data_IF_084276009243
#
_entry.id   IF_084276009243
#
_cell.length_a   1.000
_cell.length_b   1.000
_cell.length_c   1.000
_cell.angle_alpha   90.00
_cell.angle_beta   90.00
_cell.angle_gamma   90.00
#
_symmetry.space_group_name_H-M   'P 1'
#
loop_
_entity.id
_entity.type
_entity.pdbx_description
1 polymer ?
#
# COMPACT_ATOMS: atom_id res chain seq x y z
N UNK A 1 0.90 55.12 25.48
CA UNK A 1 0.88 54.61 26.94
C UNK A 1 -0.01 54.26 27.57
N UNK A 2 0.47 52.34 27.85
CA UNK A 2 -1.12 52.59 29.34
C UNK A 2 -1.60 51.72 28.28
N UNK A 3 -2.15 50.49 27.84
CA UNK A 3 -2.75 49.32 28.64
C UNK A 3 -4.01 49.35 28.79
N UNK A 4 -5.09 48.60 28.95
CA UNK A 4 -5.63 47.01 28.29
C UNK A 4 -6.76 46.46 28.87
N UNK A 5 -7.14 45.20 27.97
CA UNK A 5 -8.05 44.01 28.78
C UNK A 5 -9.50 44.89 29.07
N UNK A 6 -10.50 44.28 29.39
CA UNK A 6 -11.10 42.92 28.51
C UNK A 6 -12.34 42.79 28.22
N UNK A 7 -13.41 42.24 27.66
CA UNK A 7 -14.27 41.45 27.64
C UNK A 7 -14.98 40.63 26.55
N UNK A 8 -15.21 39.48 26.73
CA UNK A 8 -15.46 38.28 25.94
C UNK A 8 -16.64 38.08 25.24
N UNK A 9 -16.66 37.35 23.43
CA UNK A 9 -18.14 36.88 23.64
C UNK A 9 -17.98 35.84 22.67
N UNK A 10 -18.13 34.44 23.30
CA UNK A 10 -18.37 33.38 22.09
C UNK A 10 -17.92 33.17 20.69
N UNK A 11 -16.36 32.20 20.70
CA UNK A 11 -17.42 30.40 20.64
C UNK A 11 -17.93 30.65 19.31
N UNK A 12 -17.61 30.64 17.85
CA UNK A 12 -18.06 29.77 16.89
C UNK A 12 -17.28 29.09 15.87
N UNK A 13 -17.00 28.10 16.75
CA UNK A 13 -15.90 26.83 15.66
C UNK A 13 -16.65 27.00 14.51
N UNK A 14 -15.95 27.16 13.37
CA UNK A 14 -16.05 26.45 12.30
C UNK A 14 -14.71 25.68 11.68
N UNK A 15 -14.74 24.20 11.53
CA UNK A 15 -13.86 23.59 11.15
C UNK A 15 -13.12 23.69 9.56
N UNK A 16 -12.04 24.57 9.67
CA UNK A 16 -11.52 24.37 7.99
C UNK A 16 -10.64 23.39 7.58
N UNK A 17 -11.60 22.25 7.26
CA UNK A 17 -11.28 20.87 6.67
C UNK A 17 -10.99 21.42 5.31
N UNK A 18 -9.64 21.23 4.83
CA UNK A 18 -8.27 21.35 4.23
C UNK A 18 -8.45 20.09 3.45
N UNK A 19 -9.34 20.03 2.42
CA UNK A 19 -9.54 18.56 1.56
C UNK A 19 -8.29 19.08 0.21
N UNK A 20 -7.09 18.39 0.89
CA UNK A 20 -6.38 18.60 0.27
C UNK A 20 -6.39 17.60 -1.28
N UNK A 21 -7.17 18.22 -2.44
CA UNK A 21 -7.47 17.72 -3.69
C UNK A 21 -5.98 17.93 -3.78
N UNK A 22 -5.33 16.88 -4.42
CA UNK A 22 -4.30 16.31 -5.04
C UNK A 22 -4.49 16.80 -6.68
N UNK A 23 -4.09 17.53 -7.72
CA UNK A 23 -4.00 17.76 -8.94
C UNK A 23 -3.01 17.09 -9.24
N UNK A 24 -3.35 15.71 -10.04
CA UNK A 24 -2.83 14.61 -11.07
C UNK A 24 -2.61 15.44 -12.60
N UNK A 25 -1.26 16.50 -12.43
CA UNK A 25 -1.26 16.54 -14.03
C UNK A 25 -0.53 15.93 -15.25
N UNK A 26 -1.39 14.81 -15.77
CA UNK A 26 -1.14 14.10 -16.40
C UNK A 26 -0.12 14.43 -17.87
N UNK A 27 1.44 14.70 -17.90
CA UNK A 27 1.52 14.88 -19.00
C UNK A 27 1.63 13.48 -20.26
N UNK A 28 1.35 13.89 -21.49
CA UNK A 28 1.17 12.23 -22.58
C UNK A 28 2.64 12.69 -22.83
N UNK A 29 3.23 11.30 -23.13
CA UNK A 29 4.59 10.81 -23.89
C UNK A 29 3.46 9.34 -24.28
N UNK A 30 3.21 9.24 -26.00
CA UNK A 30 2.70 7.83 -26.51
C UNK A 30 4.05 7.56 -26.75
N UNK A 31 4.11 5.97 -26.51
CA UNK A 31 4.68 5.14 -27.45
C UNK A 31 5.51 4.19 -26.36
N UNK A 32 6.19 4.71 -24.83
CA UNK A 32 6.43 3.48 -23.96
C UNK A 32 5.74 3.45 -22.53
N UNK A 33 5.23 4.87 -22.44
CA UNK A 33 4.70 5.08 -21.40
C UNK A 33 3.04 3.96 -21.01
N UNK A 34 2.36 3.68 -22.34
CA UNK A 34 1.45 2.77 -21.80
C UNK A 34 1.81 1.69 -21.20
N UNK A 35 2.91 0.67 -20.65
CA UNK A 35 3.22 -0.51 -20.50
C UNK A 35 3.55 -0.14 -19.35
N UNK A 36 4.37 0.96 -19.06
CA UNK A 36 4.45 1.49 -17.38
C UNK A 36 3.75 2.00 -16.72
N UNK A 37 3.26 2.68 -17.43
CA UNK A 37 1.63 3.48 -16.14
C UNK A 37 1.03 2.20 -16.09
N UNK A 38 0.86 1.05 -17.07
CA UNK A 38 -0.45 0.40 -16.13
C UNK A 38 0.42 -0.77 -15.38
N UNK A 39 1.65 -0.73 -15.47
CA UNK A 39 2.25 -1.64 -14.43
C UNK A 39 2.11 -0.71 -13.05
N UNK A 40 2.16 0.41 -12.97
CA UNK A 40 2.52 1.26 -11.91
C UNK A 40 0.94 1.21 -11.62
N UNK A 41 0.12 1.50 -11.74
CA UNK A 41 -1.24 1.43 -11.65
C UNK A 41 -2.01 0.04 -11.28
N UNK A 42 -1.45 -0.74 -11.45
CA UNK A 42 -1.69 -2.39 -10.97
C UNK A 42 -0.47 -2.50 -9.90
N UNK A 43 0.36 -2.00 -9.85
CA UNK A 43 1.01 -2.36 -8.34
C UNK A 43 0.69 -1.30 -7.18
N UNK A 44 -0.20 -0.15 -7.85
CA UNK A 44 -0.82 0.82 -6.88
C UNK A 44 -2.05 0.65 -5.99
N UNK A 45 -2.73 0.06 -7.12
CA UNK A 45 -4.24 -0.91 -6.92
C UNK A 45 -3.88 -2.10 -5.99
N UNK A 46 -2.97 -2.96 -6.13
CA UNK A 46 -2.35 -4.33 -5.62
C UNK A 46 -2.04 -3.69 -3.98
N UNK A 47 -0.83 -2.73 -3.98
CA UNK A 47 -0.56 -2.54 -2.91
C UNK A 47 -1.85 -1.69 -2.14
N UNK A 48 -2.96 -0.74 -2.48
CA UNK A 48 -3.54 -0.54 -1.69
C UNK A 48 -4.71 -1.63 -0.86
N UNK A 49 -4.87 -2.15 -1.56
CA UNK A 49 -5.72 -3.29 -0.94
C UNK A 49 -4.94 -4.79 -0.40
N UNK A 50 -3.99 -5.29 -0.68
CA UNK A 50 -3.08 -6.64 -0.46
C UNK A 50 -2.46 -5.96 1.25
N UNK A 51 -1.61 -5.01 1.53
CA UNK A 51 -1.33 -4.15 3.18
C UNK A 51 -2.42 -3.65 3.53
N UNK A 52 -3.70 -3.21 3.32
CA UNK A 52 -5.07 -3.17 4.02
C UNK A 52 -5.79 -4.53 4.53
N UNK A 53 -5.00 -5.37 4.11
CA UNK A 53 -5.67 -6.74 4.34
C UNK A 53 -7.10 -7.18 3.57
N UNK A 54 -7.52 -6.37 2.35
CA UNK A 54 -8.28 -6.71 1.52
C UNK A 54 -7.71 -7.61 0.52
N UNK A 55 -8.12 -8.76 0.97
CA UNK A 55 -7.09 -10.10 0.16
C UNK A 55 -8.00 -10.09 -1.38
N UNK A 56 -9.45 -10.65 -1.06
CA UNK A 56 -10.40 -10.53 -2.22
C UNK A 56 -9.99 -9.39 -3.50
N UNK A 57 -9.95 -8.32 -2.97
CA UNK A 57 -10.01 -7.12 -3.85
C UNK A 57 -8.77 -6.84 -4.82
N UNK A 58 -7.46 -8.12 -3.66
CA UNK A 58 -6.37 -8.02 -4.40
C UNK A 58 -6.13 -9.04 -5.82
N UNK A 59 -7.00 -10.23 -5.72
CA UNK A 59 -6.98 -10.83 -6.23
C UNK A 59 -6.74 -10.48 -8.06
N UNK A 60 -7.70 -9.88 -8.65
CA UNK A 60 -7.31 -9.07 -9.28
C UNK A 60 -6.16 -8.81 -9.86
N UNK A 61 -5.47 -7.99 -9.11
CA UNK A 61 -3.99 -7.70 -9.56
C UNK A 61 -2.64 -9.00 -9.77
N UNK A 62 -3.18 -10.41 -9.26
CA UNK A 62 -2.71 -11.18 -9.18
C UNK A 62 -2.35 -12.67 -10.50
N UNK A 63 -1.21 -12.94 -10.54
CA UNK A 63 -1.53 -14.66 -10.89
C UNK A 63 -2.53 -15.32 -10.56
N UNK A 64 -3.01 -15.98 -11.31
CA UNK A 64 -3.74 -17.61 -11.10
C UNK A 64 -3.05 -18.19 -10.05
N UNK A 65 -1.52 -18.28 -10.18
CA UNK A 65 -0.64 -19.23 -9.48
C UNK A 65 -0.60 -18.41 -7.77
N UNK A 66 -0.75 -17.17 -8.10
CA UNK A 66 -0.44 -16.37 -6.56
C UNK A 66 -1.86 -16.16 -6.21
N UNK A 67 -3.04 -16.89 -6.44
CA UNK A 67 -4.26 -17.21 -5.64
C UNK A 67 -4.23 -17.79 -3.88
N UNK A 68 -3.59 -19.01 -4.20
CA UNK A 68 -3.61 -19.60 -3.11
C UNK A 68 -2.59 -18.95 -2.05
N UNK A 69 -1.96 -17.69 -2.14
CA UNK A 69 -1.12 -16.91 -1.10
C UNK A 69 -2.11 -16.09 -0.48
N UNK A 70 -2.73 -15.16 -1.34
CA UNK A 70 -3.96 -14.80 -0.79
C UNK A 70 -4.75 -15.25 0.24
N UNK A 71 -5.48 -16.37 -0.64
CA UNK A 71 -6.06 -17.07 0.21
C UNK A 71 -5.53 -18.01 1.54
N UNK A 72 -4.15 -18.50 1.38
CA UNK A 72 -3.53 -18.57 2.96
C UNK A 72 -3.17 -17.44 3.64
N UNK A 73 -3.04 -16.07 3.29
CA UNK A 73 -2.98 -14.79 4.28
C UNK A 73 -4.40 -14.61 4.82
N UNK A 74 -5.61 -15.10 4.07
CA UNK A 74 -6.62 -14.86 4.47
C UNK A 74 -7.57 -15.83 5.22
N UNK A 75 -6.55 -16.92 5.39
CA UNK A 75 -7.29 -17.89 6.20
C UNK A 75 -6.30 -17.64 7.60
N UNK A 76 -5.61 -16.94 7.91
CA UNK A 76 -5.06 -16.49 8.77
C UNK A 76 -5.39 -15.48 9.70
N UNK A 77 -6.03 -14.82 9.09
CA UNK A 77 -6.80 -13.41 9.74
C UNK A 77 -7.64 -13.90 11.06
N UNK A 78 -7.59 -13.62 12.09
CA UNK A 78 -8.08 -13.82 13.34
C UNK A 78 -9.11 -12.26 13.62
N UNK A 79 -10.07 -12.56 14.40
CA UNK A 79 -10.88 -11.25 14.92
C UNK A 79 -10.21 -10.38 15.34
N UNK A 80 -8.52 -10.03 16.50
CA UNK A 80 -8.08 -9.55 16.74
C UNK A 80 -7.21 -9.13 15.78
N UNK A 81 -6.62 -9.32 14.58
CA UNK A 81 -6.44 -8.53 13.65
C UNK A 81 -7.79 -7.58 12.90
N UNK A 82 -8.54 -8.22 12.80
CA UNK A 82 -9.79 -7.37 12.28
C UNK A 82 -10.19 -6.02 12.91
N UNK A 83 -9.69 -6.27 14.38
CA UNK A 83 -10.24 -5.19 15.82
C UNK A 83 -8.44 -3.94 15.69
N UNK A 84 -7.69 -4.44 15.43
CA UNK A 84 -6.55 -3.81 14.94
C UNK A 84 -6.44 -3.09 14.08
N UNK A 85 -7.27 -3.54 12.70
CA UNK A 85 -7.11 -2.77 11.52
C UNK A 85 -8.14 -1.68 11.50
N UNK A 86 -9.40 -1.98 12.12
CA UNK A 86 -10.59 -1.13 12.49
C UNK A 86 -10.09 0.18 13.44
N UNK A 87 -9.41 -0.11 14.19
CA UNK A 87 -9.07 0.72 15.54
C UNK A 87 -8.01 1.90 15.07
N UNK A 88 -7.38 1.49 14.04
CA UNK A 88 -6.22 2.63 13.14
C UNK A 88 -7.13 3.57 12.65
N UNK A 89 -6.35 4.84 13.02
CA UNK A 89 -6.53 6.30 12.74
C UNK A 89 -6.26 6.67 10.99
N UNK A 90 -5.06 5.45 10.40
CA UNK A 90 -4.82 5.38 9.24
C UNK A 90 -4.07 4.20 8.74
N UNK A 91 -5.04 4.23 7.80
CA UNK A 91 -4.81 2.34 6.99
C UNK A 91 -3.22 2.47 6.74
N UNK A 92 -2.45 1.23 5.74
CA UNK A 92 -1.44 0.74 5.51
C UNK A 92 -1.08 1.86 3.67
N UNK A 93 -0.41 2.95 3.99
CA UNK A 93 0.18 3.66 3.00
C UNK A 93 1.51 3.10 2.58
N UNK A 94 1.98 3.76 1.14
CA UNK A 94 3.03 3.26 0.44
C UNK A 94 3.78 4.05 -0.72
N UNK A 95 4.63 3.61 -1.02
CA UNK A 95 5.32 4.84 -2.10
C UNK A 95 6.16 3.47 -2.98
N UNK A 96 5.96 3.65 -4.51
CA UNK A 96 6.75 2.82 -4.92
C UNK A 96 7.73 3.57 -5.22
N UNK A 97 9.35 3.17 -4.75
CA UNK A 97 10.41 3.49 -5.05
C UNK A 97 11.29 3.39 -6.69
N UNK A 98 10.85 2.06 -7.08
CA UNK A 98 11.32 1.68 -8.25
C UNK A 98 10.91 0.81 -8.80
N UNK A 99 10.64 0.54 -10.52
CA UNK A 99 10.31 -0.81 -11.18
C UNK A 99 11.71 -1.17 -12.09
N UNK A 100 11.99 -2.07 -11.57
CA UNK A 100 12.67 -2.66 -13.14
C UNK A 100 12.66 -3.52 -14.05
N UNK A 101 12.33 -3.30 -14.75
CA UNK A 101 11.90 -4.23 -15.80
C UNK A 101 12.97 -5.34 -16.32
N UNK A 102 12.84 -6.60 -16.54
CA UNK A 102 13.87 -7.78 -17.05
C UNK A 102 13.08 -8.07 -18.41
N UNK A 103 14.20 -9.29 -18.69
CA UNK A 103 13.43 -10.10 -19.82
C UNK A 103 12.78 -9.76 -20.82
N UNK A 104 13.35 -8.15 -21.68
CA UNK A 104 12.94 -7.70 -23.05
C UNK A 104 11.08 -6.87 -22.34
N UNK A 105 10.78 -6.65 -20.86
CA UNK A 105 10.00 -6.19 -20.56
C UNK A 105 8.64 -6.99 -20.53
N UNK A 106 9.02 -8.30 -20.31
CA UNK A 106 7.83 -9.36 -19.66
C UNK A 106 8.30 -9.75 -17.99
N UNK A 107 8.77 -9.20 -17.45
CA UNK A 107 8.89 -9.02 -16.13
C UNK A 107 9.38 -7.99 -15.36
N UNK A 108 9.30 -7.30 -14.11
CA UNK A 108 9.55 -6.30 -13.29
C UNK A 108 9.99 -7.04 -11.93
N UNK A 109 10.53 -6.42 -11.40
CA UNK A 109 10.82 -6.26 -9.89
C UNK A 109 10.77 -5.09 -9.49
N UNK A 110 9.62 -4.69 -8.56
CA UNK A 110 9.46 -3.47 -8.03
C UNK A 110 9.62 -3.57 -6.40
N UNK A 111 10.70 -2.16 -5.91
CA UNK A 111 10.81 -1.56 -4.57
C UNK A 111 9.53 -0.80 -4.08
N UNK A 112 8.87 -1.21 -3.13
CA UNK A 112 7.87 -0.93 -2.52
C UNK A 112 8.32 -0.55 -0.99
N UNK A 113 8.23 0.94 -0.41
CA UNK A 113 8.41 1.08 0.57
C UNK A 113 7.07 0.97 1.27
N UNK A 114 6.43 0.42 2.50
CA UNK A 114 4.93 0.38 3.04
C UNK A 114 5.16 0.51 4.57
N UNK A 115 4.15 1.56 4.58
CA UNK A 115 4.14 2.71 6.24
C UNK A 115 2.94 1.76 7.04
N UNK A 116 3.04 2.21 8.15
CA UNK A 116 2.11 1.47 9.24
C UNK A 116 0.94 -0.11 8.94
N UNK A 117 1.71 -0.99 8.34
CA UNK A 117 1.08 -2.08 8.14
C UNK A 117 0.72 -2.66 8.79
N UNK A 118 -0.06 -4.03 8.83
CA UNK A 118 -0.35 -4.78 9.61
C UNK A 118 0.24 -6.43 9.53
N UNK A 119 1.27 -6.60 10.20
CA UNK A 119 2.29 -7.66 9.58
C UNK A 119 1.65 -9.05 10.59
N UNK A 120 1.54 -10.10 10.01
CA UNK A 120 0.91 -11.65 10.23
C UNK A 120 1.83 -11.99 10.94
N UNK A 121 1.73 -12.19 12.21
CA UNK A 121 2.93 -12.96 13.26
C UNK A 121 2.35 -14.21 12.91
N UNK A 122 3.45 -15.09 13.41
CA UNK A 122 2.99 -16.63 13.24
C UNK A 122 2.31 -17.54 14.43
N UNK A 123 1.28 -18.37 13.73
CA UNK A 123 0.40 -18.80 14.42
C UNK A 123 0.11 -18.68 15.89
N UNK A 124 -0.91 -18.11 15.88
CA UNK A 124 -1.81 -18.08 17.48
C UNK A 124 -1.35 -16.52 18.15
N UNK A 125 -0.68 -16.05 17.24
CA UNK A 125 -0.33 -14.35 18.04
C UNK A 125 -0.87 -13.22 16.90
N UNK A 126 -1.53 -12.28 17.80
CA UNK A 126 -2.43 -10.87 16.57
C UNK A 126 -1.13 -10.48 16.05
N UNK A 127 -1.66 -10.45 14.58
CA UNK A 127 -0.54 -9.00 13.82
C UNK A 127 -0.04 -7.79 14.42
N UNK A 128 1.08 -7.63 13.97
CA UNK A 128 1.84 -6.58 14.75
C UNK A 128 1.71 -5.51 13.43
N UNK A 129 1.27 -4.46 14.50
CA UNK A 129 1.80 -2.87 13.67
C UNK A 129 3.39 -3.20 13.23
N UNK A 130 3.48 -2.38 12.32
CA UNK A 130 4.99 -2.11 11.56
C UNK A 130 5.08 -0.61 10.95
N UNK A 131 6.02 0.32 11.48
CA UNK A 131 5.74 1.10 10.89
C UNK A 131 6.60 1.72 9.99
N UNK A 132 7.30 0.85 9.30
CA UNK A 132 7.63 0.89 7.44
C UNK A 132 8.71 -0.46 7.68
N UNK A 133 8.53 -0.96 6.09
CA UNK A 133 9.55 -2.15 5.70
C UNK A 133 9.71 -1.72 4.04
N UNK A 134 10.13 -2.44 3.39
CA UNK A 134 10.31 -2.46 1.78
C UNK A 134 10.41 -3.91 1.72
N UNK A 135 9.58 -3.67 0.69
CA UNK A 135 9.02 -5.25 0.17
C UNK A 135 9.65 -5.07 -1.57
N UNK A 136 9.85 -6.58 -2.01
CA UNK A 136 10.38 -6.39 -3.62
C UNK A 136 9.27 -6.84 -3.62
N UNK A 137 8.40 -6.77 -4.82
CA UNK A 137 7.28 -7.31 -5.48
C UNK A 137 7.68 -7.65 -7.32
N UNK A 138 7.31 -9.16 -7.47
CA UNK A 138 7.72 -9.57 -9.28
C UNK A 138 6.35 -9.34 -9.65
N UNK A 139 6.61 -9.30 -10.86
CA UNK A 139 5.20 -8.72 -11.88
C UNK A 139 5.65 -9.26 -12.96
N UNK A 140 4.80 -9.84 -13.32
CA UNK A 140 4.66 -10.59 -14.86
C UNK A 140 3.90 -9.95 -15.58
N UNK A 141 4.26 -10.16 -16.93
CA UNK A 141 3.61 -9.57 -18.54
C UNK A 141 2.96 -10.78 -19.10
N UNK A 142 2.23 -10.45 -19.24
CA UNK A 142 1.26 -11.57 -20.73
C UNK A 142 0.81 -11.28 -21.47
N UNK A 143 -0.93 -10.66 -20.69
CA UNK A 143 -1.37 -9.88 -21.69
C UNK A 143 -1.59 -8.95 -21.08
N UNK A 144 -1.89 -8.71 -19.83
CA UNK A 144 -1.75 -7.66 -18.32
C UNK A 144 -0.61 -7.78 -17.72
N UNK A 145 -0.23 -7.06 -17.07
CA UNK A 145 0.87 -7.04 -15.64
C UNK A 145 -0.37 -7.78 -14.71
N UNK A 146 0.81 -8.58 -13.90
CA UNK A 146 0.23 -9.47 -13.06
C UNK A 146 0.70 -9.41 -11.86
N UNK A 147 1.06 -9.48 -10.34
CA UNK A 147 1.85 -9.52 -9.64
C UNK A 147 2.04 -11.25 -8.90
N UNK A 148 3.07 -11.66 -9.67
CA UNK A 148 3.59 -12.88 -9.34
C UNK A 148 4.04 -13.43 -7.76
N UNK A 149 3.50 -13.86 -6.51
CA UNK A 149 3.77 -14.38 -5.44
C UNK A 149 4.37 -15.98 -5.68
N UNK A 150 5.35 -16.40 -5.23
CA UNK A 150 5.95 -17.29 -4.86
C UNK A 150 6.27 -17.34 -2.97
N UNK A 151 5.16 -17.07 -2.96
CA UNK A 151 5.06 -16.68 -0.84
C UNK A 151 3.96 -15.17 -0.86
N UNK A 152 3.83 -15.18 0.64
CA UNK A 152 3.51 -14.43 0.77
C UNK A 152 4.83 -12.95 1.11
N UNK A 153 4.50 -11.78 1.00
CA UNK A 153 5.36 -10.77 0.29
C UNK A 153 6.43 -10.26 2.11
N UNK A 154 7.50 -10.64 1.60
CA UNK A 154 8.12 -10.43 2.81
C UNK A 154 9.58 -9.47 2.42
N UNK A 155 9.59 -8.67 3.88
CA UNK A 155 10.14 -7.48 3.85
C UNK A 155 11.65 -7.78 3.67
N UNK A 156 12.22 -7.00 2.93
CA UNK A 156 13.92 -7.10 2.84
C UNK A 156 14.28 -6.87 4.33
N UNK A 157 15.42 -7.60 4.81
CA UNK A 157 15.54 -7.46 6.12
C UNK A 157 16.53 -6.48 5.97
N UNK A 158 16.48 -4.80 6.86
CA UNK A 158 17.39 -4.17 6.81
C UNK A 158 18.55 -4.82 8.03
N UNK A 159 19.17 -4.93 6.91
CA UNK A 159 20.62 -5.11 7.85
C UNK A 159 20.78 -3.85 8.69
N UNK A 160 20.53 -3.41 10.42
CA UNK A 160 20.91 -2.71 11.17
C UNK A 160 22.51 -3.26 11.07
N UNK A 161 23.24 -2.96 10.34
CA UNK A 161 24.51 -2.37 10.76
C UNK A 161 24.80 -1.54 11.69
#
# INVERSE_FOLDING_TARGET
MKFNFWKTSSLFRNSFFVFCTLMIANSCNLGHKGKSDQLENDVDSFAQKYYNWQFEDALPYCTSDSKKWLQYAASNVHKADINLLRNKNQGASYEINDINYNNGDTTAIINIKVYNFLQMDTIGNSGRIIPSAVFLLKAVFHHEWKIKMEGLPRSEKQNHD
#
